data_IF_627106121077
#
_entry.id   IF_627106121077
#
_cell.length_a   1.000
_cell.length_b   1.000
_cell.length_c   1.000
_cell.angle_alpha   90.00
_cell.angle_beta   90.00
_cell.angle_gamma   90.00
#
_symmetry.space_group_name_H-M   'P 1'
#
loop_
_entity.id
_entity.type
_entity.pdbx_description
1 polymer ?
#
# COMPACT_ATOMS: atom_id res chain seq x y z
N UNK A 1 25.40 -25.03 -6.86
CA UNK A 1 25.80 -24.12 -7.58
C UNK A 1 24.95 -22.77 -6.98
N UNK A 2 25.60 -22.40 -5.78
CA UNK A 2 24.42 -21.25 -4.98
C UNK A 2 24.53 -19.82 -6.36
N UNK A 3 23.24 -19.43 -6.96
CA UNK A 3 22.91 -18.38 -7.46
C UNK A 3 23.35 -17.31 -6.90
N UNK A 4 24.24 -16.71 -6.71
CA UNK A 4 23.73 -15.46 -6.23
C UNK A 4 23.43 -14.65 -6.23
N UNK A 5 22.26 -14.48 -5.44
CA UNK A 5 20.81 -13.11 -5.38
C UNK A 5 21.31 -11.84 -5.47
N UNK A 6 22.34 -11.50 -6.94
CA UNK A 6 22.22 -10.03 -7.11
C UNK A 6 21.14 -9.31 -7.81
N UNK A 7 20.59 -8.35 -6.81
CA UNK A 7 19.88 -7.40 -7.15
C UNK A 7 20.31 -6.45 -8.26
N UNK A 8 19.92 -6.74 -9.69
CA UNK A 8 19.96 -6.21 -10.76
C UNK A 8 19.16 -5.18 -11.10
N UNK A 9 19.41 -3.43 -11.38
CA UNK A 9 18.60 -2.61 -12.07
C UNK A 9 18.45 -2.27 -13.28
N UNK A 10 19.79 -3.01 -14.09
CA UNK A 10 19.70 -2.77 -15.21
C UNK A 10 20.46 -3.86 -15.77
N UNK A 11 19.70 -4.23 -16.87
CA UNK A 11 20.08 -5.56 -17.99
C UNK A 11 20.57 -5.19 -19.43
N UNK A 12 21.34 -6.50 -20.07
CA UNK A 12 21.68 -6.20 -21.75
C UNK A 12 21.12 -7.56 -22.22
N UNK A 13 20.17 -6.99 -23.63
CA UNK A 13 19.75 -8.07 -23.84
C UNK A 13 20.08 -9.63 -24.21
N UNK A 14 21.89 -9.57 -23.86
CA UNK A 14 22.47 -10.64 -24.03
C UNK A 14 22.11 -11.43 -22.62
N UNK A 15 21.98 -10.94 -21.59
CA UNK A 15 21.66 -11.62 -20.19
C UNK A 15 20.42 -12.25 -19.94
N UNK A 16 19.37 -11.34 -20.75
CA UNK A 16 17.82 -12.30 -21.05
C UNK A 16 17.54 -13.02 -21.68
N UNK A 17 18.17 -13.02 -22.75
CA UNK A 17 18.34 -13.86 -23.63
C UNK A 17 18.56 -15.42 -23.37
N UNK A 18 17.34 -16.31 -23.67
CA UNK A 18 17.00 -17.60 -22.97
C UNK A 18 16.45 -17.57 -21.86
N UNK A 19 16.06 -16.61 -20.83
CA UNK A 19 15.28 -16.40 -19.61
C UNK A 19 14.32 -17.18 -20.39
N UNK A 20 12.63 -17.23 -19.17
CA UNK A 20 11.64 -17.55 -19.87
C UNK A 20 10.97 -16.22 -20.15
N UNK A 21 10.22 -16.66 -21.17
CA UNK A 21 9.24 -15.38 -21.50
C UNK A 21 10.00 -14.38 -22.47
N UNK A 22 11.37 -14.74 -22.63
CA UNK A 22 12.62 -14.08 -23.79
C UNK A 22 12.93 -15.37 -24.94
N UNK A 23 13.13 -14.65 -26.22
CA UNK A 23 13.35 -15.35 -27.22
C UNK A 23 14.91 -15.90 -26.78
N UNK A 24 15.24 -16.97 -27.16
CA UNK A 24 16.41 -17.71 -26.91
C UNK A 24 18.15 -16.87 -27.84
N UNK A 25 17.52 -15.76 -28.61
CA UNK A 25 18.86 -15.15 -29.59
C UNK A 25 18.45 -13.82 -29.00
N UNK A 26 19.63 -13.41 -28.72
CA UNK A 26 19.97 -11.63 -27.98
C UNK A 26 19.45 -10.64 -28.66
N UNK A 27 19.34 -11.06 -30.39
CA UNK A 27 18.89 -9.89 -31.64
C UNK A 27 17.11 -10.10 -31.09
N UNK A 28 16.75 -10.84 -31.05
CA UNK A 28 15.19 -10.63 -31.07
C UNK A 28 14.73 -10.69 -29.45
N UNK A 29 15.51 -10.60 -28.21
CA UNK A 29 15.62 -10.19 -27.15
C UNK A 29 15.50 -8.37 -27.17
N UNK A 30 16.53 -8.01 -27.69
CA UNK A 30 16.65 -6.79 -28.19
C UNK A 30 15.47 -5.92 -28.99
N UNK A 31 15.05 -6.46 -29.95
CA UNK A 31 13.98 -5.73 -31.06
C UNK A 31 12.42 -5.73 -29.48
N UNK A 32 12.39 -6.56 -28.72
CA UNK A 32 11.15 -6.78 -27.41
C UNK A 32 11.56 -5.98 -26.96
N UNK A 33 12.65 -5.62 -26.19
CA UNK A 33 13.08 -4.96 -25.01
C UNK A 33 12.94 -3.29 -25.84
N UNK A 34 13.19 -3.15 -26.69
CA UNK A 34 13.69 -1.93 -27.88
C UNK A 34 12.02 -1.29 -27.73
N UNK A 35 10.94 -2.18 -28.39
CA UNK A 35 9.76 -2.25 -28.73
C UNK A 35 9.23 -1.80 -27.03
N UNK A 36 9.03 -2.43 -26.45
CA UNK A 36 8.39 -2.12 -24.62
C UNK A 36 9.01 -0.91 -24.14
N UNK A 37 10.50 -0.16 -24.92
CA UNK A 37 10.69 1.08 -24.28
C UNK A 37 10.62 2.22 -24.88
N UNK A 38 9.79 2.34 -26.47
CA UNK A 38 9.53 3.39 -27.49
C UNK A 38 8.93 4.28 -26.70
N UNK A 39 8.08 3.88 -25.91
CA UNK A 39 7.11 4.88 -25.12
C UNK A 39 8.00 5.79 -23.67
N UNK A 40 8.79 4.65 -23.14
CA UNK A 40 9.44 5.49 -21.76
C UNK A 40 10.89 5.48 -22.22
N UNK A 41 11.72 6.13 -22.74
CA UNK A 41 12.79 6.35 -23.24
C UNK A 41 13.69 6.38 -21.67
N UNK A 42 13.19 6.78 -20.43
CA UNK A 42 13.80 6.80 -19.47
C UNK A 42 14.13 5.16 -19.11
N UNK A 43 13.61 4.44 -19.65
CA UNK A 43 13.81 2.99 -19.00
C UNK A 43 14.76 2.35 -19.84
N UNK A 44 15.51 2.73 -20.73
CA UNK A 44 16.81 2.72 -21.74
C UNK A 44 17.77 3.37 -21.78
N UNK A 45 18.83 2.90 -21.62
CA UNK A 45 20.62 3.77 -21.29
C UNK A 45 21.50 2.93 -22.26
N UNK A 46 22.38 4.00 -22.76
CA UNK A 46 23.61 3.39 -23.66
C UNK A 46 24.74 3.44 -22.46
N UNK A 47 24.87 1.98 -22.18
CA UNK A 47 26.05 1.75 -21.10
C UNK A 47 27.82 2.77 -21.27
N UNK A 48 28.50 2.96 -19.96
CA UNK A 48 29.50 4.06 -20.26
C UNK A 48 30.41 3.03 -20.38
N UNK A 49 30.94 3.49 -21.82
CA UNK A 49 32.54 2.77 -22.44
C UNK A 49 32.27 1.86 -23.15
N UNK A 50 31.18 1.36 -23.75
CA UNK A 50 30.75 0.39 -24.69
C UNK A 50 29.48 1.34 -25.59
N UNK A 51 29.22 0.33 -26.51
CA UNK A 51 28.03 0.37 -27.23
C UNK A 51 26.88 -0.16 -27.07
N UNK A 52 26.78 -1.06 -26.07
CA UNK A 52 26.30 -1.82 -25.75
C UNK A 52 24.77 -0.81 -24.99
N UNK A 53 23.26 -1.63 -25.40
CA UNK A 53 21.95 -0.92 -24.62
C UNK A 53 21.80 -1.57 -23.63
N UNK A 54 21.55 -0.78 -22.37
CA UNK A 54 20.87 -1.65 -20.79
C UNK A 54 19.27 -1.11 -21.23
N UNK A 55 18.48 -1.97 -20.54
CA UNK A 55 16.61 -1.80 -20.11
C UNK A 55 17.18 -1.89 -18.80
N UNK A 56 16.26 -1.36 -18.34
CA UNK A 56 15.76 -1.15 -16.30
C UNK A 56 15.11 -2.59 -16.58
N UNK A 57 15.91 -3.25 -15.22
CA UNK A 57 14.59 -4.27 -14.85
C UNK A 57 12.90 -4.69 -15.12
N UNK A 58 12.18 -3.48 -14.98
CA UNK A 58 10.77 -3.04 -14.92
C UNK A 58 10.52 -3.65 -15.57
N UNK A 59 11.05 -3.50 -17.32
CA UNK A 59 10.60 -3.48 -18.82
C UNK A 59 10.80 -5.17 -18.66
N UNK A 60 11.22 -5.53 -18.12
CA UNK A 60 11.21 -7.56 -18.40
C UNK A 60 9.81 -7.69 -17.71
N UNK A 61 8.94 -9.35 -18.78
CA UNK A 61 8.10 -9.71 -18.27
C UNK A 61 8.53 -10.11 -17.21
N UNK A 62 7.45 -10.47 -16.26
CA UNK A 62 7.32 -10.83 -14.46
C UNK A 62 8.32 -11.81 -14.32
N UNK A 63 7.90 -13.50 -14.76
CA UNK A 63 9.06 -14.97 -14.48
C UNK A 63 10.07 -14.48 -14.77
N UNK A 64 10.66 -13.44 -16.33
CA UNK A 64 12.20 -12.74 -16.27
C UNK A 64 12.55 -11.92 -15.11
N UNK A 65 11.73 -11.24 -14.51
CA UNK A 65 12.33 -10.28 -13.57
C UNK A 65 13.15 -10.96 -12.05
N UNK A 66 12.48 -12.58 -12.04
CA UNK A 66 12.24 -13.07 -11.06
C UNK A 66 13.88 -13.84 -10.77
N UNK A 67 14.26 -13.38 -11.93
CA UNK A 67 15.96 -13.74 -12.52
C UNK A 67 16.76 -13.05 -11.89
N UNK A 68 16.69 -12.13 -11.49
CA UNK A 68 17.05 -10.54 -11.18
C UNK A 68 17.26 -10.46 -9.59
N UNK A 69 16.20 -11.16 -9.02
CA UNK A 69 15.94 -10.72 -7.53
C UNK A 69 14.82 -9.58 -7.41
N UNK A 70 14.51 -8.97 -8.61
CA UNK A 70 13.81 -7.71 -8.82
C UNK A 70 11.81 -8.10 -8.45
N UNK A 71 11.45 -8.46 -7.25
CA UNK A 71 10.53 -8.97 -7.14
C UNK A 71 9.51 -7.89 -7.08
N UNK A 72 10.01 -6.57 -7.51
CA UNK A 72 9.27 -4.83 -7.56
C UNK A 72 8.48 -4.42 -8.84
N UNK A 73 7.53 -5.44 -8.95
CA UNK A 73 6.04 -4.95 -9.61
C UNK A 73 5.06 -5.08 -9.06
N UNK A 74 4.07 -5.16 -8.52
CA UNK A 74 2.53 -4.91 -7.81
C UNK A 74 2.39 -4.66 -9.27
N UNK A 75 2.15 -5.60 -10.28
CA UNK A 75 0.93 -5.85 -11.18
C UNK A 75 0.31 -7.11 -10.82
N UNK A 76 -0.64 -7.04 -9.69
CA UNK A 76 -1.87 -7.47 -9.01
C UNK A 76 -2.58 -8.21 -10.52
N UNK A 77 -2.07 -9.39 -11.25
CA UNK A 77 -2.97 -10.47 -11.83
C UNK A 77 -3.27 -11.59 -10.87
N UNK A 78 -4.00 -11.14 -10.18
CA UNK A 78 -5.35 -11.99 -9.64
C UNK A 78 -4.67 -13.36 -9.35
N UNK A 79 -3.97 -13.66 -8.02
CA UNK A 79 -3.98 -14.65 -7.16
C UNK A 79 -4.13 -14.28 -5.83
N UNK A 80 -5.70 -14.88 -5.29
CA UNK A 80 -6.78 -14.43 -4.27
C UNK A 80 -5.97 -15.60 -2.98
N UNK A 81 -5.19 -14.65 -1.86
CA UNK A 81 -5.14 -15.28 -1.26
C UNK A 81 -3.73 -14.17 -0.36
N UNK A 82 -4.12 -13.22 0.41
CA UNK A 82 -3.54 -12.81 1.18
C UNK A 82 -2.74 -12.36 1.37
N UNK A 83 -2.36 -11.10 0.85
CA UNK A 83 -1.29 -10.03 1.80
C UNK A 83 -1.72 -9.55 2.33
N UNK A 84 -2.09 -9.42 3.76
CA UNK A 84 -2.85 -8.20 5.33
C UNK A 84 -1.69 -7.46 4.65
N UNK A 85 -2.66 -6.32 3.51
CA UNK A 85 -2.52 -4.75 3.68
C UNK A 85 -3.00 -4.39 5.08
N UNK A 86 -2.00 -4.44 5.83
CA UNK A 86 -2.65 -3.34 7.35
C UNK A 86 -2.88 -1.74 6.29
N UNK A 87 -4.39 -1.40 6.56
CA UNK A 87 -4.77 0.15 5.99
C UNK A 87 -4.34 1.03 6.08
N UNK A 88 -3.20 1.35 6.01
CA UNK A 88 -2.54 2.45 6.51
C UNK A 88 -3.47 4.10 5.93
N UNK A 89 -4.45 4.39 6.64
CA UNK A 89 -5.55 5.07 6.55
C UNK A 89 -4.68 6.59 6.00
N UNK A 90 -4.61 7.16 4.75
CA UNK A 90 -4.30 8.13 4.41
C UNK A 90 -3.54 8.34 2.83
N UNK A 91 -3.81 7.16 2.13
CA UNK A 91 -3.91 7.42 0.55
C UNK A 91 -4.96 7.53 -0.24
N UNK A 92 -4.84 7.96 -1.30
CA UNK A 92 -5.74 8.60 -2.13
C UNK A 92 -6.31 7.00 -2.33
N UNK A 93 -5.24 6.10 -2.88
CA UNK A 93 -6.04 4.57 -3.05
C UNK A 93 -7.25 4.26 -2.17
N UNK A 94 -6.96 4.45 -0.85
CA UNK A 94 -7.96 3.66 0.33
C UNK A 94 -9.62 4.58 0.41
N UNK A 95 -9.36 6.12 0.02
CA UNK A 95 -10.28 6.73 -0.25
C UNK A 95 -11.07 6.10 -1.53
N UNK A 96 -10.20 5.80 -2.44
CA UNK A 96 -10.95 5.39 -4.27
C UNK A 96 -11.69 3.94 -3.71
N UNK A 97 -10.79 2.95 -2.72
CA UNK A 97 -11.43 2.14 -2.26
C UNK A 97 -13.00 2.04 -1.64
N UNK A 98 -12.80 2.73 -0.83
CA UNK A 98 -14.33 3.19 -0.17
C UNK A 98 -14.99 4.04 -0.64
N UNK A 99 -14.79 4.85 -1.56
CA UNK A 99 -15.89 5.28 -2.30
C UNK A 99 -16.42 4.20 -3.47
N UNK A 100 -15.28 3.46 -3.90
CA UNK A 100 -16.22 2.18 -4.74
C UNK A 100 -17.44 1.35 -4.18
N UNK A 101 -16.73 1.09 -3.02
CA UNK A 101 -17.76 -0.10 -2.04
C UNK A 101 -19.35 0.50 -1.29
N UNK A 102 -18.94 2.00 -1.43
CA UNK A 102 -20.01 2.75 -1.03
C UNK A 102 -20.98 3.05 -2.23
N UNK A 103 -20.28 3.42 -3.54
CA UNK A 103 -21.42 3.20 -4.46
C UNK A 103 -21.84 2.16 -5.07
N UNK A 104 -21.52 1.27 -4.70
CA UNK A 104 -22.23 0.15 -5.03
C UNK A 104 -22.97 -0.50 -4.09
N UNK A 105 -22.80 -0.11 -2.59
CA UNK A 105 -23.86 -0.44 -1.63
C UNK A 105 -25.84 0.41 -1.92
N UNK A 106 -26.86 -0.35 -2.22
CA UNK A 106 -27.96 0.68 -1.86
C UNK A 106 -28.06 1.63 -0.99
N UNK A 107 -29.39 2.45 -0.95
CA UNK A 107 -29.31 3.51 0.06
C UNK A 107 -29.80 2.66 1.14
N UNK A 108 -30.74 1.52 1.40
CA UNK A 108 -31.03 1.01 2.59
C UNK A 108 -29.30 0.51 3.09
N UNK A 109 -28.55 -0.22 2.37
CA UNK A 109 -27.56 -0.88 3.13
C UNK A 109 -26.65 0.53 3.76
N UNK A 110 -26.54 1.94 3.12
CA UNK A 110 -26.02 2.83 3.56
C UNK A 110 -26.17 3.37 4.64
N UNK A 111 -27.58 3.56 4.95
CA UNK A 111 -28.36 3.69 5.93
C UNK A 111 -28.63 2.70 7.24
N UNK A 112 -28.30 1.24 7.17
CA UNK A 112 -28.17 0.70 8.13
C UNK A 112 -27.03 0.79 8.63
N UNK A 113 -25.73 0.62 7.70
CA UNK A 113 -24.20 0.82 8.55
C UNK A 113 -24.08 2.35 9.46
N UNK A 114 -25.11 3.40 8.48
CA UNK A 114 -24.88 4.76 9.61
C UNK A 114 -25.81 4.72 10.41
N UNK A 115 -26.38 4.11 10.69
CA UNK A 115 -27.81 4.16 11.65
C UNK A 115 -26.97 2.86 12.60
N UNK A 116 -26.03 1.90 12.26
CA UNK A 116 -25.39 0.89 13.31
C UNK A 116 -24.34 1.91 13.76
N UNK A 117 -23.90 2.31 13.32
CA UNK A 117 -22.79 3.44 13.83
C UNK A 117 -23.49 4.11 14.36
N UNK A 118 -24.04 5.29 14.12
CA UNK A 118 -24.76 6.38 15.20
C UNK A 118 -25.29 5.79 16.19
N UNK A 119 -26.19 4.51 16.70
CA UNK A 119 -26.27 3.51 17.74
C UNK A 119 -25.13 2.99 18.41
N UNK A 120 -24.56 3.00 17.91
CA UNK A 120 -23.44 2.03 19.11
C UNK A 120 -22.33 2.04 18.36
N UNK A 121 -21.80 3.39 17.95
CA UNK A 121 -20.35 3.72 17.57
C UNK A 121 -19.49 2.43 16.74
N UNK A 122 -17.95 2.49 16.85
CA UNK A 122 -16.78 2.04 16.26
C UNK A 122 -17.59 -0.02 16.88
N UNK A 123 -17.84 0.21 17.55
CA UNK A 123 -18.03 -1.18 18.48
C UNK A 123 -19.41 -1.96 17.92
N UNK A 124 -20.02 -1.57 17.37
CA UNK A 124 -21.34 -2.07 16.34
C UNK A 124 -21.26 -2.31 15.44
N UNK A 125 -20.34 -1.62 14.51
CA UNK A 125 -19.61 -2.01 13.30
C UNK A 125 -18.49 -3.11 13.11
N UNK A 126 -17.64 -3.18 14.20
CA UNK A 126 -16.60 -3.94 14.44
C UNK A 126 -16.54 -4.84 15.60
N UNK A 127 -17.56 -5.54 15.79
CA UNK A 127 -17.53 -6.38 17.52
C UNK A 127 -16.28 -7.25 17.58
N UNK A 128 -15.56 -7.01 18.70
CA UNK A 128 -14.22 -7.14 19.54
C UNK A 128 -13.97 -8.76 19.30
N UNK A 129 -14.49 -9.60 18.41
CA UNK A 129 -13.49 -11.21 18.19
C UNK A 129 -12.47 -11.44 18.30
N UNK A 130 -11.67 -10.71 19.39
CA UNK A 130 -9.82 -11.02 20.11
C UNK A 130 -10.52 -12.23 20.59
N UNK A 131 -10.20 -13.24 19.52
CA UNK A 131 -9.44 -14.98 20.00
C UNK A 131 -8.33 -14.98 19.68
N UNK A 132 -7.82 -14.01 20.57
CA UNK A 132 -5.65 -13.72 20.22
C UNK A 132 -5.43 -13.33 21.43
N UNK A 133 -5.48 -14.33 22.84
CA UNK A 133 -4.96 -14.05 23.59
C UNK A 133 -3.49 -13.76 23.72
N UNK A 134 -3.29 -12.24 24.16
CA UNK A 134 -1.69 -11.47 23.95
C UNK A 134 -1.86 -11.37 25.48
N UNK A 135 -0.72 -12.04 26.38
CA UNK A 135 -0.53 -11.72 27.98
C UNK A 135 0.05 -10.45 28.17
N UNK A 136 -0.70 -9.49 28.94
CA UNK A 136 -0.03 -8.95 30.30
C UNK A 136 0.86 -7.97 29.94
N UNK A 137 0.20 -6.89 29.90
CA UNK A 137 0.89 -5.43 30.06
C UNK A 137 0.22 -5.99 32.02
N UNK A 138 1.72 -5.73 32.77
CA UNK A 138 2.06 -5.21 33.73
C UNK A 138 2.50 -4.15 34.30
N UNK A 139 2.24 -3.19 35.14
CA UNK A 139 2.73 -2.08 35.22
C UNK A 139 2.29 -0.53 34.37
N UNK A 140 1.28 0.32 35.26
CA UNK A 140 1.84 0.99 36.10
C UNK A 140 0.68 1.63 36.99
N UNK A 141 0.24 1.04 37.95
CA UNK A 141 -0.36 1.25 39.28
C UNK A 141 0.58 2.77 39.46
N UNK A 142 -0.31 3.42 39.81
CA UNK A 142 0.28 4.78 40.85
C UNK A 142 -0.05 6.41 40.04
N UNK A 143 -0.77 7.05 40.34
CA UNK A 143 -1.36 7.26 41.84
C UNK A 143 -2.73 8.70 41.38
N UNK A 144 -4.00 7.86 42.11
CA UNK A 144 -4.55 9.13 42.64
C UNK A 144 -4.54 9.96 43.30
N UNK A 145 -4.24 11.38 43.18
CA UNK A 145 -4.53 12.25 44.42
C UNK A 145 -6.05 12.51 43.82
N UNK A 146 -7.22 12.76 44.17
CA UNK A 146 -8.27 13.23 44.82
C UNK A 146 -8.12 13.82 45.88
N UNK A 147 -8.53 15.35 45.95
CA UNK A 147 -8.64 15.53 47.39
C UNK A 147 -9.80 17.05 46.96
N UNK A 148 -11.62 16.64 47.18
CA UNK A 148 -12.16 17.98 47.47
C UNK A 148 -11.44 19.17 47.64
N UNK A 149 -12.38 20.48 47.84
CA UNK A 149 -13.43 20.83 48.34
C UNK A 149 -13.64 22.39 48.14
N UNK A 150 -13.85 23.45 47.77
CA UNK A 150 -15.44 24.01 47.91
C UNK A 150 -16.57 25.32 47.64
N UNK A 151 -17.47 24.81 46.85
CA UNK A 151 -18.71 25.64 46.62
C UNK A 151 -17.99 27.33 46.46
N UNK A 152 -18.28 28.21 45.17
CA UNK A 152 -19.62 29.17 45.26
C UNK A 152 -19.69 29.83 43.87
N UNK A 153 -21.07 29.26 43.49
CA UNK A 153 -21.41 30.36 42.20
C UNK A 153 -22.16 31.49 42.91
N UNK A 154 -22.89 32.63 42.37
CA UNK A 154 -22.65 33.09 41.07
C UNK A 154 -22.41 34.32 41.10
N UNK A 155 -22.51 35.08 39.77
CA UNK A 155 -22.64 36.35 39.32
C UNK A 155 -22.10 36.88 37.94
N UNK A 156 -23.25 37.07 37.21
CA UNK A 156 -23.64 38.32 36.24
C UNK A 156 -22.49 39.09 35.56
N UNK A 157 -22.38 39.19 34.42
CA UNK A 157 -22.38 40.47 33.15
C UNK A 157 -22.64 40.58 32.03
N UNK A 158 -23.50 41.32 32.04
CA UNK A 158 -24.69 41.34 30.89
C UNK A 158 -24.33 41.79 29.57
N UNK A 159 -25.14 41.63 28.70
CA UNK A 159 -25.11 42.38 27.06
C UNK A 159 -25.23 43.48 27.24
N UNK A 160 -25.05 44.09 25.85
CA UNK A 160 -25.91 44.59 24.76
C UNK A 160 -25.59 46.82 24.95
N UNK A 161 -24.90 47.05 23.95
CA UNK A 161 -25.12 47.97 22.83
C UNK A 161 -25.98 48.92 23.16
N UNK A 162 -25.61 50.24 22.42
CA UNK A 162 -26.25 51.14 21.91
C UNK A 162 -26.61 52.71 22.39
N UNK A 163 -26.20 53.56 21.94
CA UNK A 163 -26.28 55.23 22.25
C UNK A 163 -24.85 55.98 21.18
#
# INVERSE_FOLDING_TARGET
MPHSNEQKEWVTAKEVAGLPDMPTTARRARDILDRATLEQPGLRRKRQGTKATEYHVSVLPERTRHHFGNSDSELSCSDARVAVHQPTLGTDEDKALWMMIYNRMTKEQRDEVMNAFIRGGLNALMPKNSAVDIPNNKEISEQCDSDEQVESAPKLSTQSKAG
#
